data_IF_964858450125
#
_entry.id   IF_964858450125
#
_cell.length_a   1.000
_cell.length_b   1.000
_cell.length_c   1.000
_cell.angle_alpha   90.00
_cell.angle_beta   90.00
_cell.angle_gamma   90.00
#
_symmetry.space_group_name_H-M   'P 1'
#
loop_
_entity.id
_entity.type
_entity.pdbx_description
1 polymer ?
#
# COMPACT_ATOMS: atom_id res chain seq x y z
N UNK A 1 -3.48 -6.07 13.44
CA UNK A 1 -3.26 -6.41 14.85
C UNK A 1 -3.45 -5.98 15.81
N UNK A 2 -3.23 -4.43 16.04
CA UNK A 2 -3.71 -3.58 16.76
C UNK A 2 -5.30 -3.83 17.26
N UNK A 3 -5.53 -3.55 16.14
CA UNK A 3 -7.41 -3.78 16.19
C UNK A 3 -7.96 -5.19 16.72
N UNK A 4 -7.26 -6.17 16.53
CA UNK A 4 -7.42 -7.73 17.09
C UNK A 4 -7.50 -7.34 18.75
N UNK A 5 -6.11 -7.04 18.92
CA UNK A 5 -5.91 -6.42 20.40
C UNK A 5 -6.76 -5.87 21.38
N UNK A 6 -7.43 -4.54 20.72
CA UNK A 6 -8.44 -4.04 21.45
C UNK A 6 -9.16 -4.23 21.49
N UNK A 7 -9.82 -4.88 20.42
CA UNK A 7 -11.47 -5.49 20.35
C UNK A 7 -11.71 -6.94 20.60
N UNK A 8 -10.57 -7.92 20.91
CA UNK A 8 -10.33 -8.69 21.32
C UNK A 8 -10.41 -10.13 20.81
N UNK A 9 -11.11 -9.72 19.40
CA UNK A 9 -11.61 -10.77 18.56
C UNK A 9 -10.46 -10.71 16.90
N UNK A 10 -10.59 -11.54 16.32
CA UNK A 10 -9.76 -11.97 15.23
C UNK A 10 -11.21 -11.95 14.13
N UNK A 11 -10.64 -12.39 12.48
CA UNK A 11 -11.55 -12.73 11.87
C UNK A 11 -11.47 -14.09 11.33
N UNK A 12 -12.88 -14.55 11.50
CA UNK A 12 -13.24 -15.96 11.04
C UNK A 12 -12.05 -17.02 10.95
N UNK A 13 -11.64 -18.10 11.45
CA UNK A 13 -10.72 -18.71 10.53
C UNK A 13 -9.43 -18.73 10.79
N UNK A 14 -8.81 -17.38 11.81
CA UNK A 14 -7.80 -17.06 11.76
C UNK A 14 -6.80 -17.90 12.44
N UNK A 15 -7.26 -19.23 12.84
CA UNK A 15 -6.58 -20.25 13.58
C UNK A 15 -5.82 -21.40 12.45
N UNK A 16 -6.80 -21.13 11.18
CA UNK A 16 -6.41 -21.65 9.93
C UNK A 16 -5.53 -20.96 8.76
N UNK A 17 -5.19 -19.76 9.38
CA UNK A 17 -4.14 -18.70 8.21
C UNK A 17 -3.06 -19.18 8.56
N UNK A 18 -2.05 -18.63 7.27
CA UNK A 18 -0.73 -18.50 7.44
C UNK A 18 -0.24 -17.63 8.40
N UNK A 19 -1.17 -16.56 8.85
CA UNK A 19 -0.77 -15.38 9.96
C UNK A 19 -0.97 -16.62 11.25
N UNK A 20 -1.50 -17.44 11.41
CA UNK A 20 -1.63 -18.09 12.46
C UNK A 20 -0.27 -19.31 12.90
N UNK A 21 0.15 -19.45 11.55
CA UNK A 21 1.32 -20.51 11.44
C UNK A 21 2.65 -19.61 11.29
N UNK A 22 2.54 -18.05 10.99
CA UNK A 22 3.62 -17.55 11.23
C UNK A 22 4.21 -17.72 9.73
N UNK A 23 3.80 -18.17 8.85
CA UNK A 23 4.53 -18.78 7.25
C UNK A 23 4.27 -17.26 6.42
N UNK A 24 3.22 -16.55 6.89
CA UNK A 24 2.96 -15.52 5.96
C UNK A 24 4.63 -14.60 6.40
N UNK A 25 4.92 -14.60 7.14
CA UNK A 25 6.29 -14.28 7.48
C UNK A 25 7.25 -14.15 6.83
N UNK A 26 7.54 -15.48 6.32
CA UNK A 26 9.03 -16.18 6.09
C UNK A 26 9.33 -15.08 5.13
N UNK A 27 8.61 -14.83 4.14
CA UNK A 27 9.33 -14.14 2.98
C UNK A 27 9.93 -12.38 3.66
N UNK A 28 9.90 -12.03 4.41
CA UNK A 28 10.32 -10.76 4.88
C UNK A 28 11.21 -11.23 6.19
N UNK A 29 11.61 -12.29 6.44
CA UNK A 29 12.74 -12.80 7.22
C UNK A 29 13.69 -13.35 6.55
N UNK A 30 13.29 -14.04 5.61
CA UNK A 30 14.37 -14.48 4.68
C UNK A 30 15.88 -13.79 4.04
N UNK A 31 15.08 -12.50 3.23
CA UNK A 31 16.02 -11.30 2.67
C UNK A 31 15.84 -10.23 3.24
N UNK A 32 16.83 -9.22 2.89
CA UNK A 32 17.42 -8.32 3.61
C UNK A 32 16.33 -7.20 2.40
N UNK A 33 15.36 -6.51 2.51
CA UNK A 33 14.33 -5.81 1.88
C UNK A 33 15.49 -4.33 1.92
N UNK A 34 16.57 -4.21 1.29
CA UNK A 34 17.29 -2.71 1.25
C UNK A 34 17.21 -2.43 0.02
N UNK A 35 17.01 -1.29 -0.35
CA UNK A 35 16.98 -0.44 -1.66
C UNK A 35 17.81 -0.89 -2.25
N UNK A 36 17.80 -1.61 -3.58
CA UNK A 36 19.11 -1.90 -5.04
C UNK A 36 19.62 -1.00 -5.68
N UNK A 37 19.16 0.37 -5.39
CA UNK A 37 19.80 1.96 -5.73
C UNK A 37 19.82 2.83 -5.00
N UNK A 38 20.97 3.38 -5.05
CA UNK A 38 21.06 4.72 -4.41
C UNK A 38 20.15 5.91 -4.23
N UNK A 39 19.67 5.54 -5.39
CA UNK A 39 18.56 6.70 -5.75
C UNK A 39 17.09 6.42 -4.93
N UNK A 40 17.07 5.24 -5.09
CA UNK A 40 15.75 4.81 -3.67
C UNK A 40 15.96 4.88 -2.67
N UNK A 41 17.49 4.32 -2.18
CA UNK A 41 17.53 4.76 -0.72
C UNK A 41 17.71 6.51 -0.38
N UNK A 42 18.41 6.94 -0.67
CA UNK A 42 17.78 8.48 -0.89
C UNK A 42 16.68 8.97 -0.47
N UNK A 43 15.45 8.78 -1.25
CA UNK A 43 14.21 9.01 -1.45
C UNK A 43 13.70 8.98 0.23
N UNK A 44 13.68 7.55 0.69
CA UNK A 44 13.30 6.99 1.46
C UNK A 44 14.47 8.13 2.87
N UNK A 45 15.58 7.92 2.80
CA UNK A 45 16.28 9.30 3.86
C UNK A 45 15.88 10.26 3.90
N UNK A 46 15.26 11.11 2.92
CA UNK A 46 15.10 12.60 2.26
C UNK A 46 13.51 12.33 3.36
N UNK A 47 12.87 11.16 2.88
CA UNK A 47 11.18 11.22 3.50
C UNK A 47 11.03 11.41 4.70
N UNK A 48 12.30 10.82 5.32
CA UNK A 48 12.11 10.35 6.87
C UNK A 48 11.78 8.62 7.13
N UNK A 49 11.54 8.30 6.12
CA UNK A 49 11.03 7.03 6.06
C UNK A 49 11.43 5.83 6.48
N UNK A 50 11.49 5.42 7.66
CA UNK A 50 12.33 3.74 7.76
C UNK A 50 12.22 2.93 7.13
N UNK A 51 12.65 2.39 6.32
CA UNK A 51 12.41 0.52 5.80
C UNK A 51 12.07 -0.33 7.48
N UNK A 52 10.90 -0.59 7.16
CA UNK A 52 11.12 -2.34 8.22
C UNK A 52 12.24 -3.38 8.42
N UNK A 53 12.94 -3.14 9.56
CA UNK A 53 13.95 -4.39 9.94
C UNK A 53 13.61 -5.34 9.62
N UNK A 54 14.04 -6.58 9.89
CA UNK A 54 14.23 -7.99 10.10
C UNK A 54 13.68 -8.09 11.43
N UNK A 55 14.09 -7.31 12.51
CA UNK A 55 13.40 -7.44 13.74
C UNK A 55 12.14 -6.95 14.14
N UNK A 56 11.71 -5.57 13.32
CA UNK A 56 10.84 -5.36 13.61
C UNK A 56 8.98 -6.67 12.51
N UNK A 57 10.01 -6.91 11.61
CA UNK A 57 8.99 -7.84 11.27
C UNK A 57 8.78 -9.63 12.46
N UNK A 58 10.32 -9.50 12.97
CA UNK A 58 9.91 -10.61 13.80
C UNK A 58 9.18 -10.61 15.33
N UNK A 59 9.21 -9.20 15.31
CA UNK A 59 8.21 -8.75 15.88
C UNK A 59 6.77 -8.48 16.36
N UNK A 60 6.74 -8.14 14.62
CA UNK A 60 5.37 -7.91 13.99
C UNK A 60 4.69 -9.28 14.29
N UNK A 61 5.67 -10.41 13.70
CA UNK A 61 5.15 -11.88 13.66
C UNK A 61 4.73 -12.31 14.84
N UNK A 62 5.46 -11.99 15.75
CA UNK A 62 4.54 -13.01 17.18
C UNK A 62 3.67 -12.20 17.87
N UNK A 63 3.32 -10.84 17.69
CA UNK A 63 2.46 -9.71 18.14
C UNK A 63 0.94 -10.22 16.93
N UNK A 64 1.43 -10.38 16.22
CA UNK A 64 0.35 -11.42 15.38
C UNK A 64 0.07 -12.54 15.39
N UNK A 65 1.07 -13.71 15.73
CA UNK A 65 0.62 -14.93 16.08
C UNK A 65 -0.16 -14.99 17.62
N UNK A 66 0.16 -13.76 18.39
CA UNK A 66 -0.88 -14.12 19.73
C UNK A 66 -1.72 -13.09 20.05
N UNK A 67 -1.58 -12.28 19.35
CA UNK A 67 -3.30 -11.17 19.16
C UNK A 67 -3.93 -11.10 18.20
N UNK A 68 -3.61 -12.36 17.11
CA UNK A 68 -4.10 -12.40 15.56
C UNK A 68 -4.16 -11.00 15.14
N UNK A 69 -5.11 -11.14 13.49
CA UNK A 69 -5.43 -9.86 13.12
C UNK A 69 -7.29 -9.58 12.94
N UNK A 70 -7.54 -8.45 12.90
CA UNK A 70 -9.19 -8.25 13.00
C UNK A 70 -9.90 -8.58 11.26
N UNK A 71 -9.27 -7.92 10.39
CA UNK A 71 -9.14 -8.14 9.13
C UNK A 71 -8.48 -9.55 8.22
N UNK A 72 -9.39 -9.89 7.62
CA UNK A 72 -8.67 -11.25 6.21
C UNK A 72 -7.69 -10.69 5.64
N UNK A 73 -8.40 -9.67 4.67
CA UNK A 73 -7.51 -9.35 3.78
C UNK A 73 -7.50 -7.70 4.27
N UNK A 74 -6.30 -7.12 3.42
CA UNK A 74 -6.11 -5.53 3.80
C UNK A 74 -5.43 -4.73 2.72
N UNK A 75 -5.10 -5.07 1.57
CA UNK A 75 -4.56 -4.51 0.62
C UNK A 75 -5.57 -5.26 -0.54
N UNK A 76 -6.17 -4.15 -1.51
CA UNK A 76 -6.64 -4.27 -2.74
C UNK A 76 -6.14 -2.75 -3.63
N UNK A 77 -5.85 -3.07 -4.63
CA UNK A 77 -5.52 -1.87 -5.44
C UNK A 77 -6.29 -1.90 -6.64
N UNK A 78 -7.92 -1.21 -6.53
CA UNK A 78 -8.39 -0.81 -7.76
C UNK A 78 -8.18 0.12 -8.89
N UNK A 79 -8.54 0.57 -9.70
CA UNK A 79 -8.32 1.46 -10.83
C UNK A 79 -9.50 2.46 -10.05
N UNK A 80 -8.29 3.43 -9.93
CA UNK A 80 -9.09 5.17 -8.80
C UNK A 80 -9.47 6.03 -10.29
N UNK A 81 -10.86 5.20 -10.73
CA UNK A 81 -11.33 6.33 -11.62
C UNK A 81 -11.63 8.05 -11.45
N UNK A 82 -13.19 8.40 -11.58
CA UNK A 82 -13.20 10.22 -11.09
C UNK A 82 -12.28 10.50 -9.82
N UNK A 83 -12.24 9.79 -9.03
CA UNK A 83 -11.37 9.95 -7.90
C UNK A 83 -9.72 10.21 -7.51
N UNK A 84 -9.32 9.93 -9.00
CA UNK A 84 -7.91 10.23 -9.20
C UNK A 84 -7.69 11.88 -9.50
N UNK A 85 -8.79 12.59 -9.94
CA UNK A 85 -9.12 13.72 -10.96
C UNK A 85 -8.96 14.54 -9.22
N UNK A 86 -10.01 14.25 -8.74
CA UNK A 86 -10.22 14.71 -7.44
C UNK A 86 -8.69 15.09 -6.29
N UNK A 87 -8.25 13.80 -6.13
CA UNK A 87 -6.55 13.67 -5.35
C UNK A 87 -5.47 14.04 -6.09
N UNK A 88 -5.78 14.50 -7.62
CA UNK A 88 -4.84 15.04 -8.36
C UNK A 88 -3.25 13.88 -8.23
N UNK A 89 -3.58 12.64 -8.24
CA UNK A 89 -3.31 11.23 -8.69
C UNK A 89 -3.43 10.70 -9.76
N UNK A 90 -2.58 10.09 -10.50
CA UNK A 90 -2.69 9.20 -11.65
C UNK A 90 -3.56 7.80 -11.07
N UNK A 91 -4.15 7.29 -12.12
CA UNK A 91 -5.24 6.65 -11.91
C UNK A 91 -4.50 5.12 -11.08
N UNK A 92 -4.41 5.17 -10.51
CA UNK A 92 -3.70 3.28 -10.10
C UNK A 92 -2.32 3.57 -9.82
N UNK A 93 -1.56 2.75 -9.79
CA UNK A 93 0.10 2.49 -9.79
C UNK A 93 0.34 2.53 -11.23
N UNK A 94 -0.31 2.41 -12.00
CA UNK A 94 -0.30 1.97 -13.82
C UNK A 94 -0.04 3.61 -14.87
N UNK A 95 0.68 3.35 -15.70
CA UNK A 95 1.05 4.26 -16.74
C UNK A 95 0.11 5.12 -16.99
N UNK A 96 0.04 6.81 -16.84
CA UNK A 96 -1.04 7.60 -17.31
C UNK A 96 -1.34 7.22 -18.88
N UNK A 97 -2.37 7.32 -19.11
CA UNK A 97 -2.83 7.21 -20.24
C UNK A 97 -3.01 7.67 -21.56
N UNK A 98 -3.05 9.10 -21.02
CA UNK A 98 -2.45 10.10 -22.18
C UNK A 98 -1.69 11.32 -21.10
N UNK A 99 -1.17 12.20 -21.58
CA UNK A 99 -0.62 13.60 -20.89
C UNK A 99 -1.72 14.57 -20.47
N UNK A 100 -2.70 14.71 -21.44
CA UNK A 100 -3.92 15.04 -20.99
C UNK A 100 -4.94 14.28 -20.99
N UNK A 101 -5.57 14.55 -20.29
CA UNK A 101 -6.97 13.35 -20.18
C UNK A 101 -8.18 14.00 -20.14
N UNK A 102 -8.61 13.33 -21.70
CA UNK A 102 -10.12 13.86 -21.75
C UNK A 102 -11.28 12.97 -21.06
N UNK A 103 -11.64 13.63 -20.50
CA UNK A 103 -13.25 13.20 -20.17
C UNK A 103 -14.57 13.35 -20.86
N UNK A 104 -15.08 12.46 -21.60
CA UNK A 104 -16.70 13.02 -21.87
C UNK A 104 -17.48 13.14 -21.22
N UNK A 105 -17.79 14.63 -19.88
CA UNK A 105 -18.86 14.65 -19.21
C UNK A 105 -19.90 16.12 -19.14
N UNK A 106 -21.10 15.88 -19.36
CA UNK A 106 -21.68 17.16 -19.70
C UNK A 106 -22.56 17.61 -20.87
N UNK A 107 -23.08 18.57 -20.99
CA UNK A 107 -23.47 18.68 -22.54
C UNK A 107 -22.20 19.23 -23.74
N UNK A 108 -21.24 19.88 -23.00
CA UNK A 108 -19.67 20.13 -23.98
C UNK A 108 -19.14 18.99 -24.34
N UNK A 109 -18.77 18.52 -25.16
CA UNK A 109 -18.45 17.16 -25.48
C UNK A 109 -16.73 17.05 -25.21
N UNK A 110 -16.54 17.67 -24.45
CA UNK A 110 -15.10 17.61 -23.68
C UNK A 110 -14.87 18.64 -22.62
N UNK A 111 -14.34 17.58 -21.36
CA UNK A 111 -13.89 17.92 -20.30
C UNK A 111 -12.48 17.94 -20.34
N UNK A 112 -11.61 18.85 -20.85
CA UNK A 112 -10.03 18.64 -20.19
C UNK A 112 -10.04 18.95 -19.01
N UNK A 113 -8.72 17.78 -18.63
CA UNK A 113 -8.12 17.36 -17.33
C UNK A 113 -6.50 18.00 -17.60
N UNK A 114 -6.42 18.85 -17.95
CA UNK A 114 -5.19 19.64 -17.30
C UNK A 114 -4.08 19.19 -16.21
N UNK A 115 -3.33 18.30 -16.24
CA UNK A 115 -2.24 18.70 -14.95
C UNK A 115 -1.60 19.51 -15.40
N UNK A 116 -0.82 20.54 -14.33
CA UNK A 116 0.21 21.15 -14.18
C UNK A 116 1.44 20.36 -14.53
N UNK A 117 1.92 20.94 -16.11
CA UNK A 117 2.92 20.00 -15.97
C UNK A 117 4.01 21.47 -15.21
N UNK A 118 5.05 20.83 -14.25
CA UNK A 118 5.89 21.77 -13.34
C UNK A 118 7.04 21.40 -14.33
N UNK A 119 7.11 22.57 -15.82
CA UNK A 119 8.52 22.52 -16.11
C UNK A 119 9.45 23.34 -15.10
N UNK A 120 10.52 21.96 -15.07
CA UNK A 120 11.89 22.19 -14.50
C UNK A 120 12.23 23.23 -15.61
#
# INVERSE_FOLDING_TARGET
MRLARERGKTFAGFAQSRYASGDYFTQYLQDDWQPKTAKVRALFARSGITLPTREMWIKLRDDVMRYGIYNQNLQAVPPTGSISYINHATSSIHPIVAKIGDSQRGQNRACVLPRAVYDQ
#
